data_IF_851617491579
#
_entry.id   IF_851617491579
#
_cell.length_a   1.000
_cell.length_b   1.000
_cell.length_c   1.000
_cell.angle_alpha   90.00
_cell.angle_beta   90.00
_cell.angle_gamma   90.00
#
_symmetry.space_group_name_H-M   'P 1'
#
loop_
_entity.id
_entity.type
_entity.pdbx_description
1 polymer ?
#
# COMPACT_ATOMS: atom_id res chain seq x y z
N UNK A 1 -7.22 -10.84 21.91
CA UNK A 1 -7.85 -11.86 20.76
C UNK A 1 -8.50 -12.69 21.55
N UNK A 2 -9.61 -12.86 20.77
CA UNK A 2 -10.34 -13.78 20.86
C UNK A 2 -10.43 -15.22 20.53
N UNK A 3 -11.11 -16.06 21.35
CA UNK A 3 -11.37 -17.34 20.84
C UNK A 3 -11.46 -17.48 19.42
N UNK A 4 -11.93 -17.16 18.66
CA UNK A 4 -11.88 -17.30 17.22
C UNK A 4 -10.78 -16.99 16.34
N UNK A 5 -10.23 -16.19 17.11
CA UNK A 5 -9.05 -16.11 15.89
C UNK A 5 -8.06 -17.45 16.61
N UNK A 6 -8.21 -17.90 17.59
CA UNK A 6 -7.20 -19.29 18.21
C UNK A 6 -7.99 -20.37 17.71
N UNK A 7 -9.04 -20.02 17.07
CA UNK A 7 -10.08 -21.54 16.64
C UNK A 7 -9.24 -21.00 14.74
N UNK A 8 -8.74 -20.01 14.18
CA UNK A 8 -8.73 -19.89 13.13
C UNK A 8 -7.06 -20.42 13.22
N UNK A 9 -6.12 -20.32 13.87
CA UNK A 9 -5.07 -20.51 14.07
C UNK A 9 -4.94 -22.16 14.03
N UNK A 10 -6.00 -22.39 14.37
CA UNK A 10 -5.80 -23.83 14.77
C UNK A 10 -6.52 -24.86 13.67
N UNK A 11 -7.04 -23.69 12.24
CA UNK A 11 -7.83 -24.31 11.15
C UNK A 11 -6.81 -24.02 10.19
N UNK A 12 -5.25 -23.99 10.55
CA UNK A 12 -4.17 -24.12 9.37
C UNK A 12 -3.44 -22.56 9.71
N UNK A 13 -4.38 -21.80 9.84
CA UNK A 13 -3.32 -20.51 9.85
C UNK A 13 -2.56 -20.59 11.35
N UNK A 14 -2.78 -21.11 12.27
CA UNK A 14 -1.82 -21.37 13.48
C UNK A 14 0.27 -21.63 13.04
N UNK A 15 0.19 -22.24 11.64
CA UNK A 15 1.69 -22.37 11.41
C UNK A 15 1.98 -21.63 10.30
N UNK A 16 1.37 -20.54 10.17
CA UNK A 16 2.12 -19.34 8.95
C UNK A 16 2.92 -18.47 10.69
N UNK A 17 4.20 -18.11 9.91
CA UNK A 17 4.85 -17.11 10.12
C UNK A 17 4.16 -15.41 10.32
N UNK A 18 4.52 -15.42 11.40
CA UNK A 18 3.84 -13.78 11.81
C UNK A 18 4.62 -12.86 10.31
N UNK A 19 5.50 -13.08 9.52
CA UNK A 19 5.67 -12.43 8.50
C UNK A 19 5.13 -12.73 7.52
N UNK A 20 4.13 -13.89 7.38
CA UNK A 20 2.75 -13.75 6.46
C UNK A 20 1.55 -13.55 6.73
N UNK A 21 1.45 -12.98 8.00
CA UNK A 21 0.33 -12.41 8.54
C UNK A 21 0.09 -10.94 8.58
N UNK A 22 1.12 -10.23 7.99
CA UNK A 22 1.69 -9.07 7.97
C UNK A 22 1.50 -8.69 6.45
N UNK A 23 0.91 -7.20 5.95
CA UNK A 23 1.25 -6.81 4.35
C UNK A 23 2.13 -6.54 4.10
N UNK A 24 2.50 -7.11 3.06
CA UNK A 24 3.80 -7.33 2.54
C UNK A 24 3.98 -6.42 0.99
N UNK A 25 5.42 -5.82 0.83
CA UNK A 25 5.52 -5.18 -0.64
C UNK A 25 5.64 -6.05 -1.56
N UNK A 26 5.31 -7.16 -2.35
CA UNK A 26 6.16 -7.70 -3.35
C UNK A 26 6.40 -7.39 -4.60
N UNK A 27 5.85 -6.26 -5.49
CA UNK A 27 6.89 -5.74 -6.52
C UNK A 27 5.62 -4.61 -7.12
N UNK A 28 6.54 -3.84 -8.14
CA UNK A 28 5.55 -2.87 -8.75
C UNK A 28 6.64 -3.04 -10.48
N UNK A 29 5.59 -2.88 -11.25
CA UNK A 29 6.18 -3.30 -12.79
C UNK A 29 5.21 -1.76 -13.17
N UNK A 30 6.67 -1.13 -14.33
CA UNK A 30 5.58 -0.64 -15.56
C UNK A 30 5.01 -1.52 -16.51
N UNK A 31 3.96 -0.96 -16.90
CA UNK A 31 3.75 -1.68 -17.95
C UNK A 31 2.91 -0.61 -19.17
N UNK A 32 3.97 -0.83 -20.20
CA UNK A 32 4.08 -0.11 -21.59
C UNK A 32 3.15 -0.60 -22.53
N UNK A 33 1.90 -0.21 -22.47
CA UNK A 33 0.55 -1.11 -23.75
C UNK A 33 1.18 0.06 -24.74
N UNK A 34 2.35 0.33 -25.01
CA UNK A 34 2.62 1.10 -26.76
C UNK A 34 2.46 2.31 -26.81
N UNK A 35 1.57 3.40 -27.39
CA UNK A 35 1.38 4.38 -27.67
C UNK A 35 1.07 5.63 -26.64
N UNK A 36 0.25 5.14 -25.36
CA UNK A 36 -0.60 6.22 -25.10
C UNK A 36 -0.52 6.39 -23.24
N UNK A 37 -0.68 5.36 -22.92
CA UNK A 37 -0.55 5.32 -21.49
C UNK A 37 -0.21 4.53 -20.83
N UNK A 38 1.34 4.54 -20.02
CA UNK A 38 1.88 3.60 -18.79
C UNK A 38 0.98 3.50 -17.60
N UNK A 39 1.44 2.36 -17.13
CA UNK A 39 0.43 2.01 -16.59
C UNK A 39 1.36 1.18 -15.20
N UNK A 40 1.17 1.22 -13.77
CA UNK A 40 2.00 0.84 -12.54
C UNK A 40 1.24 -0.16 -12.09
N UNK A 41 1.89 -1.06 -11.88
CA UNK A 41 0.96 -2.39 -11.13
C UNK A 41 1.90 -2.44 -10.21
N UNK A 42 1.08 -2.65 -8.92
CA UNK A 42 1.77 -2.76 -7.80
C UNK A 42 0.90 -4.05 -7.24
N UNK A 43 1.94 -5.10 -6.65
CA UNK A 43 1.44 -6.20 -5.71
C UNK A 43 1.84 -6.47 -4.67
N UNK A 44 0.73 -6.58 -3.57
CA UNK A 44 1.08 -6.82 -2.20
C UNK A 44 0.83 -8.53 -1.60
N UNK A 45 1.29 -8.95 -0.83
CA UNK A 45 0.25 -10.17 -0.22
C UNK A 45 0.38 -10.30 0.84
N UNK A 46 -0.84 -10.82 1.46
CA UNK A 46 -1.14 -10.91 3.00
C UNK A 46 -1.81 -12.33 3.32
N UNK A 47 -1.27 -12.75 4.33
CA UNK A 47 -1.79 -13.96 4.72
C UNK A 47 -1.58 -15.01 4.00
N UNK A 48 -0.46 -15.33 3.11
CA UNK A 48 -0.66 -16.10 2.04
C UNK A 48 -0.99 -15.96 0.53
N UNK A 49 -1.77 -14.80 0.56
CA UNK A 49 -2.03 -14.23 -1.16
C UNK A 49 -1.98 -13.12 -1.61
N UNK A 50 -1.60 -13.25 -3.17
CA UNK A 50 -1.44 -11.81 -3.60
C UNK A 50 -2.64 -11.21 -3.74
N UNK A 51 -2.45 -9.66 -4.00
CA UNK A 51 -3.05 -9.00 -4.42
C UNK A 51 -2.70 -7.75 -5.02
N UNK A 52 -3.53 -7.62 -6.43
CA UNK A 52 -2.82 -6.32 -7.69
C UNK A 52 -3.38 -5.46 -8.02
N UNK A 53 -3.07 -4.35 -8.18
CA UNK A 53 -4.24 -3.31 -8.41
C UNK A 53 -2.83 -2.17 -10.08
N UNK A 54 -3.31 -1.64 -10.21
CA UNK A 54 -2.95 -0.77 -11.62
C UNK A 54 -3.16 0.48 -11.40
N UNK A 55 -2.69 1.45 -11.70
CA UNK A 55 -3.15 2.93 -11.96
C UNK A 55 -2.19 3.28 -13.18
N UNK A 56 -3.03 4.29 -14.28
CA UNK A 56 -2.32 4.99 -15.22
C UNK A 56 -1.74 5.83 -14.62
N UNK A 57 -0.39 6.03 -15.46
CA UNK A 57 0.41 7.72 -15.13
C UNK A 57 -0.02 8.20 -15.59
N UNK A 58 -0.21 9.54 -15.32
CA UNK A 58 -0.61 10.76 -15.92
C UNK A 58 0.87 11.78 -17.22
N UNK A 59 0.84 12.86 -17.29
CA UNK A 59 1.87 13.59 -17.89
C UNK A 59 2.54 14.53 -16.70
N UNK A 60 2.30 14.14 -15.77
CA UNK A 60 2.68 15.08 -14.63
C UNK A 60 4.45 14.25 -14.50
N UNK A 61 5.17 15.42 -13.73
CA UNK A 61 6.67 15.13 -13.05
C UNK A 61 6.28 14.05 -12.51
N UNK A 62 5.52 13.41 -11.56
CA UNK A 62 5.63 12.76 -10.78
C UNK A 62 4.66 11.69 -10.98
N UNK A 63 4.06 11.49 -12.51
CA UNK A 63 3.28 10.56 -12.50
C UNK A 63 3.61 9.27 -12.29
N UNK A 64 4.74 8.13 -12.11
CA UNK A 64 5.02 7.31 -11.97
C UNK A 64 4.66 7.04 -10.42
N UNK A 65 5.03 8.10 -9.81
CA UNK A 65 5.34 7.79 -8.16
C UNK A 65 3.66 8.15 -7.76
N UNK A 66 2.85 8.64 -8.30
CA UNK A 66 1.03 8.89 -8.43
C UNK A 66 0.49 7.72 -8.32
N UNK A 67 1.08 6.95 -10.04
CA UNK A 67 0.44 5.80 -9.88
C UNK A 67 0.58 5.17 -9.49
N UNK A 68 2.22 4.54 -8.76
CA UNK A 68 2.74 3.59 -7.65
C UNK A 68 1.73 3.70 -6.63
N UNK A 69 1.45 5.18 -6.16
CA UNK A 69 0.51 5.65 -4.66
C UNK A 69 -0.62 4.66 -4.70
N UNK A 70 -1.36 5.01 -5.93
CA UNK A 70 -2.82 4.99 -5.97
C UNK A 70 -2.60 3.37 -6.08
N UNK A 71 -2.20 2.86 -7.26
CA UNK A 71 -1.92 1.33 -7.16
C UNK A 71 -1.76 0.45 -5.87
N UNK A 72 -0.99 0.86 -5.16
CA UNK A 72 -0.50 0.42 -3.63
C UNK A 72 -1.62 0.79 -2.73
N UNK A 73 -2.60 1.78 -2.33
CA UNK A 73 -3.81 1.95 -1.79
C UNK A 73 -4.45 0.79 -2.27
N UNK A 74 -4.92 0.37 -3.71
CA UNK A 74 -5.91 -0.21 -4.37
C UNK A 74 -5.46 -1.59 -3.76
N UNK A 75 -4.65 -1.75 -3.95
CA UNK A 75 -3.74 -3.45 -3.32
C UNK A 75 -4.19 -3.51 -1.99
N UNK A 76 -4.01 -2.60 -1.55
CA UNK A 76 -3.85 -2.70 0.25
C UNK A 76 -5.54 -2.83 0.57
N UNK A 77 -6.28 -2.18 -0.17
CA UNK A 77 -7.78 -2.20 0.31
C UNK A 77 -8.17 -3.82 0.07
N UNK A 78 -7.66 -3.86 -1.27
CA UNK A 78 -8.31 -5.78 -1.54
C UNK A 78 -7.82 -6.24 -0.60
N UNK A 79 -6.50 -6.27 0.13
CA UNK A 79 -6.20 -7.12 0.60
C UNK A 79 -6.70 -7.08 2.13
N UNK A 80 -6.80 -5.74 2.11
CA UNK A 80 -7.58 -5.95 3.89
C UNK A 80 -9.39 -6.07 3.71
N UNK A 81 -10.12 -6.45 2.43
CA UNK A 81 -11.43 -6.92 2.36
C UNK A 81 -11.98 -5.29 2.56
N UNK A 82 -11.79 -4.31 1.88
CA UNK A 82 -12.41 -3.08 2.06
C UNK A 82 -13.06 -2.67 3.36
N UNK A 83 -12.33 -3.10 4.15
CA UNK A 83 -12.81 -2.30 5.85
C UNK A 83 -12.18 -1.40 6.05
N UNK A 84 -11.16 -0.50 5.01
CA UNK A 84 -10.85 0.77 4.87
C UNK A 84 -11.36 1.29 3.71
N UNK A 85 -11.23 2.58 3.35
CA UNK A 85 -10.83 3.15 1.69
C UNK A 85 -9.89 3.67 2.00
N UNK A 86 -8.86 4.01 1.19
CA UNK A 86 -7.79 5.05 1.23
C UNK A 86 -7.76 5.77 0.05
N UNK A 87 -7.62 7.15 -0.17
CA UNK A 87 -7.65 7.81 -1.17
C UNK A 87 -6.23 8.82 -1.45
N UNK A 88 -5.66 8.54 -2.06
CA UNK A 88 -4.08 9.70 -2.57
C UNK A 88 -4.43 11.09 -2.29
N UNK A 89 -4.19 11.54 -1.44
CA UNK A 89 -4.45 13.22 -1.37
C UNK A 89 -3.55 14.11 -2.30
N UNK A 90 -2.11 13.47 -1.52
CA UNK A 90 -1.16 14.33 -2.47
C UNK A 90 0.25 13.50 -2.85
N UNK A 91 1.18 13.42 -2.98
CA UNK A 91 2.68 12.63 -3.13
C UNK A 91 3.72 13.38 -3.40
N UNK A 92 4.84 13.31 -3.48
CA UNK A 92 5.41 14.29 -3.62
C UNK A 92 7.11 13.68 -3.48
N UNK A 93 8.43 14.08 -3.68
CA UNK A 93 9.86 13.26 -4.15
C UNK A 93 10.18 15.07 -2.59
N UNK A 94 10.32 14.51 -1.99
CA UNK A 94 10.78 15.72 -0.95
C UNK A 94 12.37 15.04 -0.51
N UNK A 95 13.10 16.56 -0.27
CA UNK A 95 14.54 16.76 0.21
C UNK A 95 14.62 16.83 1.53
N UNK A 96 14.98 16.11 2.47
CA UNK A 96 14.44 16.09 4.07
C UNK A 96 15.76 15.93 4.62
N UNK A 97 16.44 16.61 5.91
CA UNK A 97 17.67 16.32 6.87
C UNK A 97 18.80 15.50 5.55
N UNK A 98 18.84 16.56 4.36
CA UNK A 98 19.72 15.57 3.59
C UNK A 98 19.55 14.05 3.09
N UNK A 99 18.27 14.04 3.22
CA UNK A 99 18.01 12.86 2.12
C UNK A 99 16.79 12.77 1.53
N UNK A 100 16.55 12.25 0.37
CA UNK A 100 15.64 11.91 -0.73
C UNK A 100 14.49 11.12 0.01
N UNK A 101 13.37 11.31 -0.20
CA UNK A 101 11.98 10.81 0.59
C UNK A 101 10.77 10.93 -0.42
N UNK A 102 10.05 10.11 -0.83
CA UNK A 102 8.85 10.16 -1.30
C UNK A 102 7.54 9.96 -0.11
N UNK A 103 7.14 11.16 0.01
CA UNK A 103 6.22 11.49 0.89
C UNK A 103 4.19 11.47 0.31
N UNK A 104 3.78 10.68 0.91
CA UNK A 104 2.44 10.54 0.46
C UNK A 104 1.20 11.38 1.47
N UNK A 105 0.37 11.65 1.11
CA UNK A 105 -0.80 12.43 2.04
C UNK A 105 -1.78 11.59 1.61
N UNK A 106 -2.73 10.87 2.81
CA UNK A 106 -3.86 9.87 2.24
C UNK A 106 -4.61 10.20 2.99
N UNK A 107 -5.69 10.24 2.74
CA UNK A 107 -7.43 10.43 3.22
C UNK A 107 -7.85 8.72 3.37
N UNK A 108 -8.09 8.53 4.26
CA UNK A 108 -8.68 6.71 4.99
C UNK A 108 -10.05 7.55 5.41
N UNK A 109 -11.08 6.71 4.94
CA UNK A 109 -12.43 6.09 6.02
C UNK A 109 -11.86 5.32 6.56
N UNK A 110 -12.66 5.15 7.47
CA UNK A 110 -12.44 3.92 8.79
C UNK A 110 -13.62 4.07 9.46
N UNK A 111 -14.62 3.04 9.86
CA UNK A 111 -15.54 3.19 10.92
C UNK A 111 -16.30 4.43 10.34
N UNK A 112 -16.79 4.76 9.45
CA UNK A 112 -17.81 6.28 9.51
C UNK A 112 -16.43 7.65 9.56
N UNK A 113 -15.17 7.19 9.69
CA UNK A 113 -14.90 8.89 10.35
C UNK A 113 -13.59 8.95 9.14
N UNK A 114 -13.18 10.17 9.16
CA UNK A 114 -12.58 10.29 7.94
C UNK A 114 -10.90 11.01 8.85
N UNK A 115 -10.17 10.27 8.27
CA UNK A 115 -8.74 10.86 8.80
C UNK A 115 -7.90 10.69 7.86
N UNK A 116 -6.84 11.86 8.12
CA UNK A 116 -5.70 12.41 6.52
C UNK A 116 -4.74 11.78 7.67
N UNK A 117 -3.58 10.91 6.86
CA UNK A 117 -2.39 10.39 7.67
C UNK A 117 -1.46 10.07 6.25
N UNK A 118 -0.08 10.60 6.55
CA UNK A 118 0.89 10.95 6.43
C UNK A 118 1.45 9.49 6.40
N UNK A 119 2.35 9.41 4.93
CA UNK A 119 3.81 8.36 5.19
C UNK A 119 4.71 8.78 4.24
N UNK A 120 5.82 7.97 4.39
CA UNK A 120 7.34 8.31 3.98
C UNK A 120 8.17 7.32 3.77
N UNK A 121 9.00 7.21 2.70
CA UNK A 121 10.01 6.10 2.52
C UNK A 121 11.34 7.28 2.01
N UNK A 122 12.41 6.94 2.41
CA UNK A 122 13.64 7.10 1.90
C UNK A 122 13.64 6.07 0.65
N UNK A 123 13.88 6.88 -0.36
CA UNK A 123 14.65 6.58 -2.07
C UNK A 123 16.19 5.57 -1.38
N UNK A 124 16.14 4.47 -1.72
CA UNK A 124 17.09 3.85 -2.04
C UNK A 124 16.75 2.36 -2.97
N UNK A 125 17.45 3.03 -4.32
CA UNK A 125 16.64 2.70 -5.63
C UNK A 125 15.64 2.94 -6.13
N UNK A 126 14.86 2.27 -6.65
CA UNK A 126 13.58 2.51 -7.85
C UNK A 126 12.65 4.00 -6.49
N UNK A 127 12.47 4.86 -7.52
CA UNK A 127 11.33 5.96 -6.64
C UNK A 127 10.25 4.89 -5.88
N UNK A 128 9.83 4.38 -7.88
CA UNK A 128 8.56 3.59 -7.43
C UNK A 128 8.18 2.79 -5.90
N UNK A 129 9.34 2.32 -5.74
CA UNK A 129 9.50 1.32 -4.66
C UNK A 129 9.36 2.37 -3.02
N UNK A 130 10.09 3.05 -3.55
CA UNK A 130 9.65 3.97 -2.44
C UNK A 130 8.13 4.68 -2.05
N UNK A 131 7.76 4.97 -2.96
CA UNK A 131 6.29 5.64 -3.05
C UNK A 131 5.41 4.54 -2.38
N UNK A 132 5.57 2.96 -3.01
CA UNK A 132 4.55 1.87 -2.60
C UNK A 132 4.85 2.03 -0.58
N UNK A 133 6.01 1.89 -0.43
CA UNK A 133 6.62 2.13 1.05
C UNK A 133 6.05 2.97 1.30
N UNK A 134 6.32 4.47 1.34
CA UNK A 134 5.32 5.28 2.43
C UNK A 134 4.09 5.24 1.91
N UNK A 135 3.21 4.37 0.92
CA UNK A 135 1.83 4.52 0.96
C UNK A 135 1.25 3.56 2.19
N UNK A 136 2.75 2.28 2.34
CA UNK A 136 2.20 1.65 3.34
C UNK A 136 2.55 1.65 4.90
N UNK A 137 3.55 2.63 4.85
CA UNK A 137 3.48 3.06 6.20
C UNK A 137 2.15 3.94 6.68
N UNK A 138 1.55 4.65 5.28
CA UNK A 138 0.85 6.03 5.91
C UNK A 138 -0.29 4.42 6.58
N UNK A 139 -0.78 3.38 5.43
CA UNK A 139 -1.84 2.83 5.75
C UNK A 139 -1.53 1.82 7.01
N UNK A 140 -0.33 1.27 7.66
CA UNK A 140 0.15 0.17 8.40
C UNK A 140 -1.02 0.19 9.68
N UNK A 141 -1.24 1.48 10.18
CA UNK A 141 -2.11 1.66 11.40
C UNK A 141 -3.36 1.09 11.07
N UNK A 142 -4.17 1.57 9.86
CA UNK A 142 -5.28 1.02 9.90
C UNK A 142 -5.40 -0.46 8.83
N UNK A 143 -4.22 -0.80 8.66
CA UNK A 143 -4.16 -2.49 8.23
C UNK A 143 -3.87 -3.07 10.10
N UNK A 144 -3.50 -2.81 10.41
CA UNK A 144 -3.25 -3.62 11.90
C UNK A 144 -4.97 -3.13 12.61
N UNK A 145 -5.50 -2.08 12.70
CA UNK A 145 -6.61 -2.15 13.26
C UNK A 145 -8.21 -3.46 12.35
N UNK A 146 -7.67 -3.38 10.97
CA UNK A 146 -8.39 -4.17 10.46
C UNK A 146 -8.08 -5.70 10.47
N UNK A 147 -7.22 -6.08 11.06
CA UNK A 147 -6.54 -7.31 11.38
C UNK A 147 -7.40 -7.73 12.82
N UNK A 148 -7.89 -6.67 13.47
CA UNK A 148 -8.65 -7.23 15.13
C UNK A 148 -9.29 -7.91 14.89
N UNK A 149 -10.36 -7.64 13.85
CA UNK A 149 -11.73 -8.07 13.68
C UNK A 149 -11.80 -9.31 12.86
#
# INVERSE_FOLDING_TARGET
>A
MTSRLKKLLKAGISNMPDSQMRLRYDRADVLDEGSAASRVRVSVSYAGQSFAAEAATGDEPVGYLKAAAIAALSAIEAAVGQRFTARLADVDHVNALGKDLVAVLVDITFEDKEVQVFGSCQIAGAEMDAAVKAALNATNRFVELSMRN
#
